data_IF_247754230171
#
_entry.id   IF_247754230171
#
_cell.length_a   1.000
_cell.length_b   1.000
_cell.length_c   1.000
_cell.angle_alpha   90.00
_cell.angle_beta   90.00
_cell.angle_gamma   90.00
#
_symmetry.space_group_name_H-M   'P 1'
#
loop_
_entity.id
_entity.type
_entity.pdbx_description
1 polymer ?
#
# COMPACT_ATOMS: atom_id res chain seq x y z
N UNK A 1 11.79 -3.34 7.71
CA UNK A 1 10.79 -5.41 7.88
C UNK A 1 9.05 -5.34 7.74
N UNK A 2 8.58 -5.51 6.52
CA UNK A 2 6.84 -5.33 6.44
C UNK A 2 6.32 -6.56 6.85
N UNK A 3 5.27 -6.04 7.37
CA UNK A 3 4.47 -7.66 7.71
C UNK A 3 3.82 -8.67 7.22
N UNK A 4 3.89 -8.22 5.61
CA UNK A 4 3.88 -9.46 4.93
C UNK A 4 5.05 -10.40 5.03
N UNK A 5 5.81 -10.28 4.92
CA UNK A 5 6.72 -10.98 5.09
C UNK A 5 6.66 -12.48 6.29
N UNK A 6 6.19 -12.11 7.66
CA UNK A 6 5.21 -13.50 9.02
C UNK A 6 4.50 -13.89 7.51
N UNK A 7 3.42 -13.10 7.09
CA UNK A 7 2.26 -13.82 6.42
C UNK A 7 2.80 -15.08 5.44
N UNK A 8 3.81 -14.54 4.41
CA UNK A 8 4.20 -15.29 3.52
C UNK A 8 5.21 -16.67 4.40
N UNK A 9 6.15 -16.33 5.32
CA UNK A 9 6.43 -17.23 6.64
C UNK A 9 5.36 -18.46 6.62
N UNK A 10 4.59 -18.07 7.80
CA UNK A 10 3.39 -18.85 7.95
C UNK A 10 2.64 -19.83 6.66
N UNK A 11 2.43 -19.02 5.88
CA UNK A 11 1.98 -19.77 4.72
C UNK A 11 2.37 -20.75 4.14
N UNK A 12 3.94 -20.52 3.58
CA UNK A 12 4.71 -21.13 3.44
C UNK A 12 5.48 -22.19 4.40
N UNK A 13 5.30 -22.36 5.53
CA UNK A 13 5.48 -23.27 6.87
C UNK A 13 4.36 -24.07 6.87
N UNK A 14 2.52 -23.24 6.71
CA UNK A 14 1.24 -24.59 6.63
C UNK A 14 1.72 -24.88 5.28
N UNK A 15 1.99 -24.78 4.02
CA UNK A 15 1.44 -25.79 2.81
C UNK A 15 2.53 -26.77 2.86
N UNK A 16 4.18 -26.45 3.30
CA UNK A 16 5.42 -27.21 3.72
C UNK A 16 4.30 -28.71 4.71
N UNK A 17 3.93 -28.43 5.90
CA UNK A 17 3.15 -29.61 6.94
C UNK A 17 2.44 -30.16 6.01
N UNK A 18 1.48 -29.26 5.82
CA UNK A 18 0.30 -30.49 4.74
C UNK A 18 0.90 -31.05 3.70
N UNK A 19 2.37 -30.72 2.82
CA UNK A 19 2.32 -31.39 2.16
C UNK A 19 3.23 -32.37 2.63
N UNK A 20 4.05 -32.75 3.79
CA UNK A 20 4.59 -33.41 5.09
C UNK A 20 3.23 -34.61 4.77
N UNK A 21 1.75 -34.24 5.75
CA UNK A 21 0.90 -34.99 6.22
C UNK A 21 0.05 -35.51 4.82
N UNK A 22 0.29 -34.93 3.82
CA UNK A 22 -0.06 -35.85 2.87
C UNK A 22 0.42 -37.29 2.69
N UNK A 23 2.07 -36.89 2.65
CA UNK A 23 3.07 -38.38 2.18
C UNK A 23 2.50 -39.28 3.55
N UNK A 24 1.84 -39.40 4.55
CA UNK A 24 1.76 -39.94 5.53
C UNK A 24 0.24 -40.92 4.75
N UNK A 25 -0.39 -40.75 4.11
CA UNK A 25 -1.55 -41.11 3.48
C UNK A 25 -1.41 -41.86 2.48
N UNK A 26 -2.01 -43.21 2.62
CA UNK A 26 -2.34 -43.94 1.71
C UNK A 26 -2.60 -43.62 0.10
N UNK A 27 -2.10 -44.33 -1.07
CA UNK A 27 -1.99 -43.87 -2.06
C UNK A 27 -3.44 -43.20 -3.07
N UNK A 28 -4.96 -43.56 -2.43
CA UNK A 28 -5.86 -42.96 -3.14
C UNK A 28 -6.33 -41.70 -1.89
N UNK A 29 -5.96 -41.84 -0.97
CA UNK A 29 -6.31 -40.68 0.20
C UNK A 29 -5.14 -39.45 -0.44
N UNK A 30 -3.92 -39.63 -0.51
CA UNK A 30 -2.99 -38.64 -1.18
C UNK A 30 -3.52 -37.77 -2.42
N UNK A 31 -3.74 -38.21 -3.19
CA UNK A 31 -4.87 -37.57 -4.21
C UNK A 31 -6.03 -36.84 -3.79
N UNK A 32 -6.55 -37.43 -3.08
CA UNK A 32 -7.41 -36.09 -2.52
C UNK A 32 -6.75 -34.97 -1.33
N UNK A 33 -5.96 -35.28 -0.57
CA UNK A 33 -5.31 -34.46 0.45
C UNK A 33 -3.81 -33.12 -1.21
N UNK A 34 -3.63 -33.98 -2.12
CA UNK A 34 -3.26 -32.74 -2.95
C UNK A 34 -3.70 -31.56 -3.57
N UNK A 35 -5.20 -32.68 -3.87
CA UNK A 35 -5.74 -31.86 -4.21
C UNK A 35 -6.86 -30.68 -3.24
N UNK A 36 -6.99 -30.78 -2.58
CA UNK A 36 -7.16 -29.40 -1.45
C UNK A 36 -6.26 -28.46 -1.36
N UNK A 37 -4.53 -29.18 -1.27
CA UNK A 37 -3.34 -28.40 -1.29
C UNK A 37 -3.69 -27.46 -2.32
N UNK A 38 -3.88 -27.60 -3.62
CA UNK A 38 -3.63 -26.65 -4.71
C UNK A 38 -4.63 -26.05 -4.78
N UNK A 39 -5.99 -26.63 -4.45
CA UNK A 39 -7.44 -25.39 -4.17
C UNK A 39 -7.27 -24.39 -3.36
N UNK A 40 -6.14 -24.56 -1.74
CA UNK A 40 -6.02 -23.54 -1.34
C UNK A 40 -4.95 -22.76 -1.54
N UNK A 41 -4.04 -23.10 -2.86
CA UNK A 41 -2.64 -22.44 -3.04
C UNK A 41 -3.65 -21.19 -4.33
N UNK A 42 -4.35 -22.40 -4.80
CA UNK A 42 -4.88 -20.94 -5.88
C UNK A 42 -5.62 -20.09 -5.29
N UNK A 43 -6.85 -20.25 -4.51
CA UNK A 43 -7.66 -19.28 -3.69
C UNK A 43 -6.22 -18.70 -2.86
N UNK A 44 -5.36 -18.84 -1.97
CA UNK A 44 -4.10 -18.09 -2.01
C UNK A 44 -3.99 -16.99 -2.81
N UNK A 45 -3.38 -17.52 -4.19
CA UNK A 45 -2.71 -16.49 -5.46
C UNK A 45 -4.00 -15.79 -5.94
N UNK A 46 -5.22 -16.01 -6.07
CA UNK A 46 -6.18 -15.12 -6.20
C UNK A 46 -6.77 -13.93 -5.19
N UNK A 47 -6.43 -14.39 -3.93
CA UNK A 47 -6.54 -13.36 -3.09
C UNK A 47 -5.36 -12.49 -2.91
N UNK A 48 -4.43 -12.74 -3.45
CA UNK A 48 -3.04 -11.47 -3.55
C UNK A 48 -3.27 -11.01 -4.37
N UNK A 49 -3.69 -11.48 -5.70
CA UNK A 49 -3.78 -10.61 -6.82
C UNK A 49 -5.37 -9.72 -6.43
N UNK A 50 -5.68 -9.90 -6.24
CA UNK A 50 -7.22 -9.59 -6.19
C UNK A 50 -6.89 -8.14 -4.52
N UNK A 51 -6.20 -8.37 -4.01
CA UNK A 51 -5.98 -7.52 -3.22
C UNK A 51 -5.06 -6.51 -3.54
N UNK A 52 -3.96 -6.49 -4.85
CA UNK A 52 -2.91 -5.71 -4.93
C UNK A 52 -3.76 -4.53 -6.02
N UNK A 53 -5.13 -5.36 -6.37
CA UNK A 53 -5.63 -4.54 -7.25
C UNK A 53 -7.57 -3.32 -6.42
N UNK A 54 -7.36 -4.09 -5.45
CA UNK A 54 -8.40 -3.22 -4.21
C UNK A 54 -7.36 -1.96 -3.69
N UNK A 55 -5.89 -2.38 -3.40
CA UNK A 55 -5.02 -1.17 -3.02
C UNK A 55 -4.53 0.01 -3.88
N UNK A 56 -4.18 -0.43 -5.24
CA UNK A 56 -4.03 0.56 -6.37
C UNK A 56 -5.37 1.41 -6.26
N UNK A 57 -6.53 0.49 -6.18
CA UNK A 57 -8.11 1.34 -6.65
C UNK A 57 -8.09 2.70 -5.31
N UNK A 58 -7.92 1.94 -4.23
CA UNK A 58 -7.83 2.66 -3.27
C UNK A 58 -6.58 3.41 -3.12
N UNK A 59 -5.32 3.89 -3.95
CA UNK A 59 -4.67 4.14 -4.12
C UNK A 59 -5.19 5.87 -4.77
N UNK A 60 -5.44 5.22 -6.01
CA UNK A 60 -6.31 6.69 -7.06
C UNK A 60 -7.03 6.93 -6.68
N UNK A 61 -8.34 6.60 -5.90
CA UNK A 61 -9.21 7.28 -4.83
C UNK A 61 -8.51 8.15 -3.53
N UNK A 62 -7.69 7.93 -3.57
CA UNK A 62 -6.93 8.95 -2.47
C UNK A 62 -6.24 9.98 -3.29
N UNK A 63 -5.64 9.77 -4.32
CA UNK A 63 -4.93 11.08 -4.64
C UNK A 63 -5.92 12.12 -5.69
N UNK A 64 -7.13 11.41 -5.63
CA UNK A 64 -8.50 12.35 -5.98
C UNK A 64 -8.92 13.32 -5.33
N UNK A 65 -9.60 12.87 -3.90
CA UNK A 65 -9.55 13.52 -2.90
C UNK A 65 -8.61 14.34 -2.15
N UNK A 66 -7.13 13.92 -2.58
CA UNK A 66 -5.99 14.56 -2.21
C UNK A 66 -6.19 15.91 -3.13
N UNK A 67 -6.26 15.96 -4.17
CA UNK A 67 -6.39 16.78 -5.57
C UNK A 67 -7.50 18.00 -5.39
N UNK A 68 -8.78 17.56 -4.75
CA UNK A 68 -9.78 18.19 -4.91
C UNK A 68 -9.38 18.97 -3.53
N UNK A 69 -8.72 18.58 -2.68
CA UNK A 69 -8.82 19.40 -1.24
C UNK A 69 -7.48 20.20 -1.55
N UNK A 70 -6.21 20.08 -2.57
CA UNK A 70 -5.30 20.98 -2.77
C UNK A 70 -5.93 21.84 -3.43
N UNK A 71 -6.76 21.71 -4.72
CA UNK A 71 -7.39 22.87 -5.63
C UNK A 71 -8.18 23.83 -4.63
N UNK A 72 -8.63 23.47 -3.81
CA UNK A 72 -9.90 23.96 -2.87
C UNK A 72 -8.88 24.98 -2.02
N UNK A 73 -7.49 24.31 -1.69
CA UNK A 73 -7.02 25.37 -0.55
C UNK A 73 -5.54 26.10 -1.39
N UNK A 74 -5.65 25.68 -2.35
CA UNK A 74 -4.40 26.36 -3.02
C UNK A 74 -4.59 26.32 -4.68
N UNK A 75 -5.53 27.37 -5.15
CA UNK A 75 -5.98 27.10 -6.71
C UNK A 75 -5.25 27.54 -7.27
N UNK A 76 -4.12 28.34 -7.43
CA UNK A 76 -3.32 28.84 -8.09
C UNK A 76 -1.85 28.22 -7.93
N UNK A 77 -1.65 26.87 -7.38
CA UNK A 77 -0.68 26.46 -7.10
C UNK A 77 -0.44 25.13 -7.70
N UNK A 78 0.50 24.67 -8.35
CA UNK A 78 1.06 23.23 -9.22
C UNK A 78 1.51 22.40 -8.08
N UNK A 79 1.28 21.13 -8.09
CA UNK A 79 2.12 19.79 -7.52
C UNK A 79 2.01 18.98 -8.30
N UNK A 80 2.85 18.16 -8.25
CA UNK A 80 3.15 16.65 -8.81
C UNK A 80 3.23 15.41 -7.53
N UNK A 81 2.23 14.90 -7.87
CA UNK A 81 2.40 13.29 -6.98
C UNK A 81 3.63 12.48 -7.27
N UNK A 82 4.39 12.27 -6.05
CA UNK A 82 5.14 11.33 -6.18
C UNK A 82 4.63 10.34 -6.01
N UNK A 83 5.10 9.25 -6.52
CA UNK A 83 4.94 7.16 -6.80
C UNK A 83 5.78 6.78 -5.71
N UNK A 84 5.15 6.32 -4.71
CA UNK A 84 6.23 5.79 -3.76
C UNK A 84 6.97 4.42 -4.65
N UNK A 85 5.99 3.51 -5.05
CA UNK A 85 6.30 2.57 -6.12
C UNK A 85 7.97 2.83 -6.87
N UNK A 86 7.96 4.10 -7.62
CA UNK A 86 9.10 4.28 -8.95
C UNK A 86 10.28 4.45 -7.46
N UNK A 87 10.08 4.47 -6.51
CA UNK A 87 11.42 4.90 -5.45
C UNK A 87 11.60 3.65 -4.89
N UNK A 88 10.80 2.60 -4.99
CA UNK A 88 11.20 1.45 -3.99
C UNK A 88 11.02 1.21 -3.20
N UNK A 89 9.95 1.96 -2.79
CA UNK A 89 8.96 2.09 -1.69
C UNK A 89 6.92 1.84 -1.85
N UNK A 90 7.18 1.38 -0.75
CA UNK A 90 5.44 0.90 -0.65
C UNK A 90 4.74 1.66 -0.79
N UNK A 91 3.52 1.57 -1.69
CA UNK A 91 2.56 2.70 -1.45
C UNK A 91 1.72 2.29 -0.15
N UNK A 92 1.55 3.47 0.28
CA UNK A 92 0.03 3.71 1.38
C UNK A 92 -1.06 3.92 0.68
N UNK A 93 -2.22 3.11 0.55
CA UNK A 93 -3.66 3.28 -0.05
C UNK A 93 -4.11 4.88 0.55
N UNK A 94 -4.31 4.52 1.28
CA UNK A 94 -4.66 6.51 2.36
C UNK A 94 -3.50 7.59 2.41
N UNK A 95 -2.39 7.32 1.66
CA UNK A 95 -1.57 8.49 1.95
C UNK A 95 -0.73 8.75 0.65
N UNK A 96 -0.95 9.98 0.30
CA UNK A 96 -0.35 10.76 -0.79
C UNK A 96 0.74 12.00 -0.93
N UNK A 97 1.65 11.44 -1.25
CA UNK A 97 3.01 12.00 -0.70
C UNK A 97 2.73 13.31 -2.20
N UNK A 98 2.92 14.40 -2.09
CA UNK A 98 3.30 15.52 -3.43
C UNK A 98 4.43 16.33 -3.16
N UNK A 99 4.46 17.16 -4.25
CA UNK A 99 5.51 18.22 -4.11
C UNK A 99 4.82 19.41 -4.67
N UNK A 100 4.94 20.79 -4.00
CA UNK A 100 4.63 21.87 -5.06
C UNK A 100 5.82 22.16 -5.50
N UNK A 101 5.28 22.49 -6.88
CA UNK A 101 5.93 23.01 -7.79
C UNK A 101 7.37 24.45 -7.64
N UNK A 102 6.15 25.57 -6.75
CA UNK A 102 7.46 26.73 -5.79
C UNK A 102 8.12 26.20 -4.87
N UNK A 103 8.16 24.73 -3.91
CA UNK A 103 8.25 24.03 -2.99
C UNK A 103 8.88 22.89 -3.42
N UNK A 104 10.01 22.80 -4.38
CA UNK A 104 10.80 21.12 -4.92
C UNK A 104 11.37 20.45 -4.03
N UNK A 105 11.46 21.28 -2.79
CA UNK A 105 12.66 20.14 -1.84
C UNK A 105 11.96 19.72 -0.76
N UNK A 106 9.96 20.15 -0.74
CA UNK A 106 10.00 19.43 0.25
C UNK A 106 8.34 18.47 -0.32
N UNK A 107 8.40 17.96 0.77
CA UNK A 107 7.70 16.48 0.41
C UNK A 107 6.16 16.52 1.43
N UNK A 108 5.24 16.75 0.97
CA UNK A 108 4.02 16.93 1.56
C UNK A 108 3.16 15.30 1.43
N UNK A 109 3.13 14.98 2.77
CA UNK A 109 2.22 13.92 2.94
C UNK A 109 0.91 13.92 3.56
N UNK A 110 -0.32 13.96 2.38
CA UNK A 110 -1.40 14.05 2.57
C UNK A 110 -2.00 12.31 3.19
N UNK A 111 -3.14 12.57 4.12
CA UNK A 111 -3.73 10.83 4.10
C UNK A 111 -5.49 11.58 4.44
N UNK A 112 -5.81 10.45 3.35
CA UNK A 112 -7.46 10.39 3.65
C UNK A 112 -7.82 9.64 4.78
N UNK A 113 -8.75 10.06 5.62
CA UNK A 113 -9.48 9.48 6.71
C UNK A 113 -10.54 8.90 6.42
N UNK A 114 -11.07 8.12 6.92
CA UNK A 114 -12.27 7.29 6.51
C UNK A 114 -13.61 8.00 6.40
N UNK A 115 -13.72 9.25 6.62
CA UNK A 115 -14.93 10.28 6.34
C UNK A 115 -14.66 11.28 5.23
N UNK A 116 -13.30 10.46 4.13
CA UNK A 116 -13.13 11.42 2.68
C UNK A 116 -12.38 12.82 3.60
N UNK A 117 -12.01 13.40 4.83
CA UNK A 117 -11.48 14.60 4.78
C UNK A 117 -10.09 14.00 4.72
N UNK A 118 -9.11 14.97 4.49
CA UNK A 118 -7.88 15.43 3.60
C UNK A 118 -7.06 16.04 4.99
N UNK A 119 -5.89 15.02 5.94
CA UNK A 119 -5.21 15.76 6.90
C UNK A 119 -3.83 15.75 6.11
N UNK A 120 -3.13 16.68 6.63
CA UNK A 120 -1.60 16.71 6.48
C UNK A 120 -1.26 15.66 7.40
N UNK A 121 -0.11 14.82 7.38
CA UNK A 121 0.11 13.79 7.96
C UNK A 121 1.73 13.74 8.44
N UNK A 122 2.65 13.95 7.42
CA UNK A 122 3.76 14.40 7.65
C UNK A 122 4.33 15.44 6.70
N UNK A 123 5.54 16.09 6.61
CA UNK A 123 6.11 16.88 5.92
C UNK A 123 8.02 16.70 6.15
N UNK A 124 7.83 16.26 4.97
CA UNK A 124 9.62 15.92 4.82
C UNK A 124 10.56 17.19 4.30
N UNK A 125 11.48 17.62 5.32
CA UNK A 125 11.55 19.24 4.59
C UNK A 125 13.17 19.18 4.08
N UNK A 126 13.82 18.48 4.38
CA UNK A 126 15.21 17.98 3.88
C UNK A 126 16.38 18.61 4.60
N UNK A 127 16.56 19.80 3.69
CA UNK A 127 17.60 20.78 4.93
C UNK A 127 16.86 22.04 4.77
N UNK A 128 15.43 22.72 4.47
CA UNK A 128 14.90 23.76 4.72
C UNK A 128 14.21 23.92 6.50
N UNK A 129 14.26 24.89 6.98
CA UNK A 129 13.47 25.18 8.19
C UNK A 129 11.93 24.87 7.70
N UNK A 130 11.31 24.55 9.24
CA UNK A 130 9.95 24.44 9.11
C UNK A 130 9.44 25.77 9.06
N UNK A 131 9.49 26.68 9.70
CA UNK A 131 9.01 28.42 9.57
C UNK A 131 9.31 29.13 8.13
N UNK A 132 9.65 28.36 7.13
CA UNK A 132 9.97 28.74 5.86
C UNK A 132 9.07 28.16 4.85
N UNK A 133 8.48 27.15 5.26
CA UNK A 133 7.38 26.04 4.65
C UNK A 133 5.98 27.09 4.67
N UNK A 134 5.46 27.04 3.23
CA UNK A 134 4.60 27.57 2.46
C UNK A 134 3.22 26.83 3.01
N UNK A 135 3.10 25.33 2.78
CA UNK A 135 2.22 25.09 3.05
C UNK A 135 2.04 24.17 4.13
N UNK A 136 2.83 24.22 5.02
CA UNK A 136 2.38 23.73 6.60
C UNK A 136 1.23 23.72 7.49
N UNK A 137 0.33 22.96 7.64
CA UNK A 137 -0.92 23.07 7.93
C UNK A 137 -0.73 22.58 9.70
N UNK A 138 0.41 22.51 10.21
CA UNK A 138 0.92 22.14 11.89
C UNK A 138 -0.01 23.51 12.66
#
# INVERSE_FOLDING_TARGET
MGDYTLERIIIIGVLFLLTIAAAVFTKKKRKVAIGLIIVVLAGYLLFFFVRGQILENEYKQSIEVVNEYLQSQFPEEEWTVIDRLEKGQKRRSNKVDIVFENEKEVIYTYKKTDNNQVVQWEVNIGEKNIDELKHNQE
#
